data_IF_218501831158
#
_entry.id   IF_218501831158
#
_cell.length_a   1.000
_cell.length_b   1.000
_cell.length_c   1.000
_cell.angle_alpha   90.00
_cell.angle_beta   90.00
_cell.angle_gamma   90.00
#
_symmetry.space_group_name_H-M   'P 1'
#
loop_
_entity.id
_entity.type
_entity.pdbx_description
1 polymer ?
#
# COMPACT_ATOMS: atom_id res chain seq x y z
N UNK A 1 17.34 -25.38 -26.41
CA UNK A 1 16.34 -24.80 -26.99
C UNK A 1 16.59 -23.28 -26.51
N UNK A 2 16.60 -22.49 -28.11
CA UNK A 2 16.32 -21.23 -27.83
C UNK A 2 14.97 -20.46 -28.15
N UNK A 3 14.44 -20.25 -26.27
CA UNK A 3 13.51 -19.29 -26.40
C UNK A 3 13.15 -17.69 -27.04
N UNK A 4 12.05 -17.84 -27.81
CA UNK A 4 12.50 -16.10 -28.70
C UNK A 4 12.59 -15.53 -27.23
N UNK A 5 13.06 -14.06 -28.33
CA UNK A 5 13.33 -12.74 -27.04
C UNK A 5 11.67 -11.99 -26.70
N UNK A 6 12.28 -12.29 -25.57
CA UNK A 6 11.01 -11.05 -25.06
C UNK A 6 10.76 -10.01 -25.33
N UNK A 7 10.03 -9.35 -25.82
CA UNK A 7 9.65 -7.84 -26.48
C UNK A 7 8.79 -7.30 -25.05
N UNK A 8 9.72 -6.52 -24.75
CA UNK A 8 9.17 -5.67 -23.41
C UNK A 8 7.76 -5.26 -23.96
N UNK A 9 7.25 -4.99 -23.11
CA UNK A 9 5.79 -3.75 -23.10
C UNK A 9 6.15 -2.33 -22.40
N UNK A 10 7.04 -2.05 -21.93
CA UNK A 10 7.86 -0.97 -21.04
C UNK A 10 9.38 -1.14 -21.52
N UNK A 11 9.75 -0.65 -22.66
CA UNK A 11 11.06 -0.85 -23.35
C UNK A 11 12.23 0.34 -22.53
N UNK A 12 11.33 1.15 -22.18
CA UNK A 12 11.52 2.53 -21.71
C UNK A 12 11.62 2.51 -20.14
N UNK A 13 11.17 1.74 -19.67
CA UNK A 13 11.19 2.34 -18.32
C UNK A 13 12.07 1.95 -17.49
N UNK A 14 12.88 2.65 -16.43
CA UNK A 14 14.23 2.19 -15.59
C UNK A 14 14.17 3.03 -14.53
N UNK A 15 14.87 2.95 -13.39
CA UNK A 15 14.82 3.38 -12.21
C UNK A 15 14.51 4.87 -12.09
N UNK A 16 14.06 4.73 -11.32
CA UNK A 16 13.19 6.17 -10.80
C UNK A 16 14.18 7.19 -9.88
N UNK A 17 13.96 8.83 -10.22
CA UNK A 17 14.72 9.55 -9.73
C UNK A 17 15.19 8.90 -7.95
N UNK A 18 13.85 8.71 -7.32
CA UNK A 18 13.49 8.54 -5.96
C UNK A 18 14.80 7.44 -5.58
N UNK A 19 14.63 6.69 -6.58
CA UNK A 19 15.67 5.37 -5.63
C UNK A 19 17.22 5.86 -6.02
N UNK A 20 17.29 6.77 -7.51
CA UNK A 20 18.70 7.34 -6.89
C UNK A 20 19.38 8.09 -6.03
N UNK A 21 18.33 9.39 -5.76
CA UNK A 21 18.35 10.14 -4.96
C UNK A 21 18.48 9.75 -3.52
N UNK A 22 18.28 8.49 -3.55
CA UNK A 22 17.75 7.85 -2.04
C UNK A 22 19.19 7.14 -1.74
N UNK A 23 20.01 6.18 -2.67
CA UNK A 23 20.98 5.66 -2.55
C UNK A 23 22.11 6.86 -2.51
N UNK A 24 21.97 7.60 -3.01
CA UNK A 24 23.09 8.77 -3.10
C UNK A 24 23.09 9.78 -1.24
N UNK A 25 22.11 10.15 -0.82
CA UNK A 25 22.15 10.51 -0.02
C UNK A 25 22.57 9.50 1.28
N UNK A 26 22.45 8.50 0.95
CA UNK A 26 22.92 7.49 2.29
C UNK A 26 24.44 6.97 1.82
N UNK A 27 25.04 7.12 0.80
CA UNK A 27 26.19 6.88 0.52
C UNK A 27 27.38 8.26 1.06
N UNK A 28 26.34 9.38 0.65
CA UNK A 28 27.18 10.94 1.32
C UNK A 28 26.84 11.56 2.71
N UNK A 29 25.99 9.84 3.26
CA UNK A 29 25.20 10.38 4.37
C UNK A 29 24.84 11.83 4.93
N UNK A 30 23.72 12.25 4.00
CA UNK A 30 23.23 13.48 3.87
C UNK A 30 22.02 12.67 4.36
N UNK A 31 21.66 13.81 4.80
CA UNK A 31 19.89 14.22 5.70
C UNK A 31 19.28 14.00 3.98
N UNK A 32 18.29 12.74 4.19
CA UNK A 32 17.50 12.38 2.89
C UNK A 32 16.02 13.07 3.74
N UNK A 33 16.13 14.29 2.28
CA UNK A 33 15.05 15.11 2.51
C UNK A 33 13.89 14.45 0.85
N UNK A 34 14.16 13.88 0.11
CA UNK A 34 13.77 13.53 -0.83
C UNK A 34 12.70 11.62 -0.71
N UNK A 35 13.23 11.18 0.24
CA UNK A 35 12.00 10.02 0.60
C UNK A 35 10.89 10.36 0.67
N UNK A 36 9.95 9.96 0.16
CA UNK A 36 8.12 9.97 0.31
C UNK A 36 7.73 9.43 1.15
N UNK A 37 8.76 8.89 2.42
CA UNK A 37 7.65 7.90 3.62
C UNK A 37 8.49 8.73 5.09
N UNK A 38 7.94 8.40 5.99
CA UNK A 38 8.40 9.04 6.87
C UNK A 38 9.18 8.44 7.65
N UNK A 39 10.34 9.43 8.70
CA UNK A 39 11.40 8.64 9.45
C UNK A 39 11.09 8.10 10.94
N UNK A 40 9.42 8.00 11.19
CA UNK A 40 8.95 7.74 13.14
C UNK A 40 8.00 6.35 12.36
N UNK A 41 7.62 5.79 13.15
CA UNK A 41 7.13 4.66 13.56
C UNK A 41 5.82 5.31 13.64
N UNK A 42 4.55 4.11 12.91
CA UNK A 42 3.09 4.11 12.87
C UNK A 42 2.94 4.32 14.39
N UNK A 43 1.64 4.58 14.45
CA UNK A 43 0.90 4.65 16.11
C UNK A 43 0.88 3.02 16.47
N UNK A 44 1.24 2.91 17.71
CA UNK A 44 1.34 1.60 18.73
C UNK A 44 0.25 0.67 18.53
N UNK A 45 -0.98 1.21 19.08
CA UNK A 45 -2.10 0.63 18.82
C UNK A 45 -2.57 0.00 17.56
N UNK A 46 -2.38 0.01 16.88
CA UNK A 46 -2.09 -0.41 15.32
C UNK A 46 -1.27 -1.36 15.30
N UNK A 47 0.26 -1.61 15.26
CA UNK A 47 0.78 -2.24 16.06
C UNK A 47 0.33 -3.80 16.48
N UNK A 48 0.03 -3.26 17.80
CA UNK A 48 -0.65 -4.22 18.75
C UNK A 48 -1.56 -4.80 18.27
N UNK A 49 -2.42 -4.71 17.06
CA UNK A 49 -3.71 -5.23 16.53
C UNK A 49 -3.29 -5.96 15.47
N UNK A 50 -2.29 -6.01 14.77
CA UNK A 50 -2.26 -6.21 13.94
C UNK A 50 -1.16 -7.82 14.38
N UNK A 51 -0.28 -7.60 15.45
CA UNK A 51 0.36 -8.61 15.90
C UNK A 51 -1.04 -9.57 16.76
N UNK A 52 -1.75 -9.20 17.08
CA UNK A 52 -2.70 -9.81 17.48
C UNK A 52 -3.80 -10.53 16.93
N UNK A 53 -4.10 -10.13 15.41
CA UNK A 53 -4.63 -10.63 14.36
C UNK A 53 -3.69 -11.53 14.09
N UNK A 54 -2.57 -11.61 13.56
CA UNK A 54 -1.68 -12.72 13.28
C UNK A 54 -1.47 -13.75 14.06
N UNK A 55 -1.02 -13.38 15.58
CA UNK A 55 -1.24 -14.83 16.46
C UNK A 55 -2.29 -15.27 16.64
N UNK A 56 -4.14 -14.86 16.67
CA UNK A 56 -4.96 -15.84 16.71
C UNK A 56 -5.24 -16.38 15.06
N UNK A 57 -4.43 -16.39 14.47
CA UNK A 57 -4.82 -17.00 13.14
C UNK A 57 -5.63 -16.58 11.99
N UNK A 58 -5.78 -15.00 11.74
CA UNK A 58 -6.25 -14.20 10.67
C UNK A 58 -5.51 -14.56 9.51
N UNK A 59 -4.88 -15.38 9.00
CA UNK A 59 -3.94 -15.46 7.98
C UNK A 59 -4.15 -16.33 7.29
N UNK A 60 -5.37 -16.79 6.86
CA UNK A 60 -6.20 -17.31 5.72
C UNK A 60 -6.78 -16.04 4.23
N UNK A 61 -6.66 -16.13 3.15
CA UNK A 61 -7.21 -15.15 2.02
C UNK A 61 -8.73 -14.40 3.08
N UNK A 62 -8.43 -13.42 2.82
CA UNK A 62 -9.37 -12.45 2.57
C UNK A 62 -10.31 -12.47 1.84
N UNK A 63 -11.22 -11.92 1.75
CA UNK A 63 -12.57 -11.87 0.57
C UNK A 63 -12.09 -11.13 -0.24
N UNK A 64 -12.33 -11.11 -1.82
CA UNK A 64 -12.01 -10.72 -2.59
C UNK A 64 -11.68 -8.94 -2.93
N UNK A 65 -12.57 -8.69 -2.73
CA UNK A 65 -13.12 -7.00 -2.31
C UNK A 65 -12.66 -6.56 -1.10
N UNK A 66 -11.78 -7.60 0.11
CA UNK A 66 -11.21 -7.12 1.42
C UNK A 66 -12.14 -7.91 2.62
N UNK A 67 -11.59 -7.35 3.73
CA UNK A 67 -12.91 -7.78 4.96
C UNK A 67 -13.63 -7.05 5.23
N UNK A 68 -14.86 -7.49 5.44
CA UNK A 68 -16.43 -6.53 5.37
C UNK A 68 -15.92 -5.55 6.52
N UNK A 69 -15.45 -6.13 7.91
CA UNK A 69 -14.99 -5.16 8.50
C UNK A 69 -14.24 -3.99 8.30
N UNK A 70 -13.29 -3.77 7.40
CA UNK A 70 -12.68 -2.91 7.45
C UNK A 70 -13.15 -2.11 6.47
N UNK A 71 -13.94 -2.84 5.16
CA UNK A 71 -14.99 -1.83 4.32
C UNK A 71 -15.92 -0.71 5.17
N UNK A 72 -16.53 -1.46 6.33
CA UNK A 72 -17.74 -0.79 6.47
C UNK A 72 -17.21 0.03 7.80
N UNK A 73 -15.86 0.41 8.34
CA UNK A 73 -14.96 1.06 8.52
C UNK A 73 -14.59 2.35 7.44
N UNK A 74 -14.06 1.98 6.67
CA UNK A 74 -13.53 3.18 5.52
C UNK A 74 -15.20 3.92 5.18
N UNK A 75 -16.11 3.11 4.74
CA UNK A 75 -17.65 3.57 5.01
C UNK A 75 -18.13 4.85 5.40
N UNK A 76 -17.76 4.56 6.87
CA UNK A 76 -17.85 5.30 8.20
C UNK A 76 -17.14 6.64 8.36
N UNK A 77 -15.39 5.84 7.91
CA UNK A 77 -15.02 7.33 7.54
C UNK A 77 -14.59 8.37 6.20
N UNK A 78 -15.61 7.95 5.74
CA UNK A 78 -15.99 8.74 4.53
C UNK A 78 -17.12 9.20 4.13
N UNK A 79 -18.25 8.92 5.25
CA UNK A 79 -19.27 9.84 5.60
C UNK A 79 -19.08 10.80 6.90
N UNK A 80 -18.30 10.74 7.73
CA UNK A 80 -17.86 11.43 8.59
C UNK A 80 -16.96 12.74 8.44
N UNK A 81 -15.43 12.02 6.84
CA UNK A 81 -14.94 13.58 6.42
C UNK A 81 -15.64 14.46 5.62
N UNK A 82 -16.59 13.80 4.82
CA UNK A 82 -17.08 14.47 3.74
C UNK A 82 -18.15 14.22 3.41
N UNK A 83 -19.11 13.52 4.54
CA UNK A 83 -20.84 13.35 4.44
C UNK A 83 -21.49 12.50 2.97
N UNK A 84 -20.24 11.81 2.78
CA UNK A 84 -21.00 10.92 1.71
C UNK A 84 -20.83 9.33 2.19
N UNK A 85 -21.79 8.92 1.89
CA UNK A 85 -22.79 7.64 2.56
C UNK A 85 -22.30 6.31 1.21
N UNK A 86 -21.50 5.68 1.32
CA UNK A 86 -20.85 4.77 0.42
C UNK A 86 -21.07 3.41 1.10
N UNK A 87 -21.93 2.71 -0.07
CA UNK A 87 -22.28 1.04 0.28
C UNK A 87 -21.13 0.38 0.44
N UNK A 88 -20.52 -0.27 1.35
CA UNK A 88 -19.61 -1.17 1.75
C UNK A 88 -19.13 -2.32 1.03
N UNK A 89 -20.57 -2.61 0.17
CA UNK A 89 -20.20 -3.81 -0.13
C UNK A 89 -20.35 -3.82 -1.79
N UNK A 90 -20.56 -2.62 -2.62
CA UNK A 90 -20.62 -2.37 -3.63
C UNK A 90 -19.74 -0.82 -3.92
N UNK A 91 -19.52 -0.29 -3.12
CA UNK A 91 -18.74 0.78 -3.62
C UNK A 91 -17.30 1.01 -2.60
N UNK A 92 -16.61 0.37 -2.20
CA UNK A 92 -15.44 0.31 -1.83
C UNK A 92 -14.99 -1.71 -1.80
N UNK A 93 -13.53 -1.27 -2.36
CA UNK A 93 -12.51 -2.68 -2.56
C UNK A 93 -10.94 -2.58 -1.99
N UNK A 94 -10.82 -3.09 -1.07
CA UNK A 94 -9.17 -2.94 -0.51
C UNK A 94 -8.20 -3.29 -1.67
N UNK A 95 -7.29 -2.90 -1.72
CA UNK A 95 -6.19 -2.70 -2.57
C UNK A 95 -4.94 -2.88 -1.63
N UNK A 96 -3.78 -3.57 -2.24
CA UNK A 96 -2.37 -3.90 -1.47
C UNK A 96 -1.61 -2.26 -1.81
N UNK A 97 -2.49 -1.17 -1.21
CA UNK A 97 -2.24 0.15 -0.95
C UNK A 97 -2.47 1.18 -2.12
N UNK A 98 -2.29 2.42 -2.42
CA UNK A 98 -3.02 2.89 -3.06
C UNK A 98 -2.31 2.37 -4.94
N UNK A 99 -0.97 2.18 -4.93
CA UNK A 99 -0.58 1.93 -6.10
C UNK A 99 -1.34 0.80 -6.99
N UNK A 100 -1.64 -0.15 -6.05
CA UNK A 100 -2.68 -1.29 -6.90
C UNK A 100 -3.77 -0.78 -7.00
N UNK A 101 -4.69 0.51 -6.67
CA UNK A 101 -6.29 0.59 -6.89
C UNK A 101 -5.57 2.03 -7.83
N UNK A 102 -4.39 2.10 -8.31
CA UNK A 102 -4.32 3.10 -9.81
C UNK A 102 -3.88 2.09 -11.18
N UNK A 103 -3.19 1.17 -10.93
CA UNK A 103 -2.78 -0.14 -11.93
C UNK A 103 -3.59 -0.21 -12.73
#
# INVERSE_FOLDING_TARGET
MNSPPLKSKLPDVGTTIFTVMTELARREGALNLSQGYPDFDGPRALLERVTHHFMTGSNQYAPMMGVPALREAIATKIDDLYSARLDPETEITVTSGATEALF
#
